data_IF_399385737116
#
_entry.id   IF_399385737116
#
_cell.length_a   1.000
_cell.length_b   1.000
_cell.length_c   1.000
_cell.angle_alpha   90.00
_cell.angle_beta   90.00
_cell.angle_gamma   90.00
#
_symmetry.space_group_name_H-M   'P 1'
#
loop_
_entity.id
_entity.type
_entity.pdbx_description
1 polymer ?
#
# COMPACT_ATOMS: atom_id res chain seq x y z
N UNK A 1 -13.45 -0.35 -26.90
CA UNK A 1 -12.33 0.46 -27.63
C UNK A 1 -11.29 0.65 -26.79
N UNK A 2 -10.42 0.04 -26.93
CA UNK A 2 -9.27 -0.83 -26.41
C UNK A 2 -8.18 0.39 -26.59
N UNK A 3 -8.09 1.24 -25.55
CA UNK A 3 -7.33 2.54 -25.23
C UNK A 3 -5.92 2.12 -24.82
N UNK A 4 -5.28 1.32 -25.34
CA UNK A 4 -4.02 1.09 -24.86
C UNK A 4 -3.48 2.16 -25.07
N UNK A 5 -2.78 2.18 -23.30
CA UNK A 5 -2.70 3.65 -22.54
C UNK A 5 -1.18 3.25 -22.80
N UNK A 6 -0.43 4.33 -23.76
CA UNK A 6 0.90 4.62 -24.61
C UNK A 6 1.42 5.34 -23.10
N UNK A 7 2.48 5.03 -22.10
CA UNK A 7 3.55 5.66 -21.19
C UNK A 7 4.58 6.13 -21.94
N UNK A 8 4.99 7.42 -21.71
CA UNK A 8 5.96 7.87 -22.96
C UNK A 8 6.88 8.29 -21.80
N UNK A 9 7.76 7.53 -21.77
CA UNK A 9 8.93 7.77 -21.30
C UNK A 9 9.70 9.47 -21.62
N UNK A 10 9.70 10.29 -21.22
CA UNK A 10 10.88 11.86 -21.85
C UNK A 10 12.41 11.38 -20.88
N UNK A 11 13.03 10.75 -21.88
CA UNK A 11 14.82 10.96 -22.06
C UNK A 11 15.06 12.25 -22.88
N UNK A 12 14.47 13.08 -21.78
CA UNK A 12 15.25 14.32 -21.69
C UNK A 12 16.57 14.58 -21.78
N UNK A 13 17.58 15.13 -22.66
CA UNK A 13 18.88 15.18 -23.04
C UNK A 13 19.11 16.56 -22.10
N UNK A 14 19.37 16.80 -21.05
CA UNK A 14 19.84 18.45 -20.91
C UNK A 14 19.04 18.30 -19.26
N UNK A 15 20.02 18.77 -18.47
CA UNK A 15 20.07 18.93 -16.99
C UNK A 15 19.42 17.91 -16.34
N UNK A 16 20.55 17.99 -14.94
CA UNK A 16 20.21 17.27 -13.84
C UNK A 16 18.71 17.06 -13.82
N UNK A 17 17.66 16.71 -13.81
CA UNK A 17 16.32 16.86 -13.53
C UNK A 17 15.93 15.34 -13.03
N UNK A 18 15.31 15.27 -11.47
CA UNK A 18 14.21 13.88 -11.33
C UNK A 18 13.55 13.35 -12.39
N UNK A 19 14.13 12.34 -12.36
CA UNK A 19 13.20 11.75 -13.41
C UNK A 19 11.58 11.50 -12.30
N UNK A 20 10.90 11.69 -14.09
CA UNK A 20 9.21 11.50 -13.85
C UNK A 20 8.41 10.58 -14.70
N UNK A 21 7.45 10.67 -14.01
CA UNK A 21 6.41 9.41 -14.33
C UNK A 21 5.46 10.03 -14.60
N UNK A 22 4.28 9.45 -15.54
CA UNK A 22 2.70 10.24 -15.33
C UNK A 22 2.08 9.18 -15.04
N UNK A 23 0.96 8.95 -14.41
CA UNK A 23 -0.34 7.93 -14.66
C UNK A 23 -1.28 8.54 -14.35
N UNK A 24 -2.22 8.29 -15.60
CA UNK A 24 -3.27 9.16 -15.28
C UNK A 24 -3.02 10.33 -15.72
N UNK A 25 -3.99 11.59 -14.40
CA UNK A 25 -3.75 12.89 -14.30
C UNK A 25 -2.65 13.26 -12.84
N UNK A 26 -1.91 12.08 -12.25
CA UNK A 26 -0.94 11.73 -11.51
C UNK A 26 0.46 12.02 -12.20
N UNK A 27 1.12 12.89 -11.63
CA UNK A 27 2.50 12.86 -12.27
C UNK A 27 3.30 12.61 -10.81
N UNK A 28 4.26 11.77 -11.36
CA UNK A 28 5.41 10.97 -9.89
C UNK A 28 6.26 11.53 -10.44
N UNK A 29 7.14 12.28 -9.31
CA UNK A 29 8.40 12.41 -9.51
C UNK A 29 9.49 11.68 -8.43
N UNK A 30 10.71 10.77 -9.28
CA UNK A 30 11.62 10.06 -8.50
C UNK A 30 12.40 10.89 -7.49
N UNK A 31 12.51 10.41 -6.56
CA UNK A 31 13.34 11.25 -5.14
C UNK A 31 14.49 10.78 -4.45
N UNK A 32 14.89 9.07 -5.57
CA UNK A 32 15.99 8.91 -5.65
C UNK A 32 15.97 7.41 -5.24
N UNK A 33 15.08 6.85 -3.90
CA UNK A 33 14.61 5.35 -3.35
C UNK A 33 13.08 5.47 -3.45
N UNK A 34 12.42 6.24 -3.80
CA UNK A 34 11.07 6.47 -3.50
C UNK A 34 10.54 7.32 -4.62
N UNK A 35 9.14 7.06 -5.20
CA UNK A 35 8.54 7.98 -5.82
C UNK A 35 7.26 9.05 -5.08
N UNK A 36 7.17 10.38 -5.38
CA UNK A 36 6.39 11.02 -4.94
C UNK A 36 5.35 11.80 -5.99
N UNK A 37 4.12 11.67 -5.39
CA UNK A 37 2.88 12.45 -6.36
C UNK A 37 2.15 13.52 -5.04
N UNK A 38 1.46 14.59 -5.60
CA UNK A 38 1.30 15.89 -5.26
C UNK A 38 -0.42 15.11 -5.23
N UNK A 39 -1.18 15.07 -3.57
CA UNK A 39 -2.65 15.07 -3.80
C UNK A 39 -3.23 16.07 -3.08
N UNK A 40 -3.63 16.82 -3.54
CA UNK A 40 -4.50 18.10 -3.04
C UNK A 40 -3.10 19.02 -1.94
N UNK A 41 -2.58 19.06 -2.39
CA UNK A 41 -1.13 19.75 -1.24
C UNK A 41 -0.66 18.62 -0.76
N UNK A 42 -0.95 17.75 -0.83
CA UNK A 42 0.13 16.45 -0.02
C UNK A 42 0.83 15.97 -0.45
N UNK A 43 1.88 15.08 -0.03
CA UNK A 43 2.67 14.20 -0.69
C UNK A 43 2.06 13.00 -0.37
N UNK A 44 2.25 11.89 -1.05
CA UNK A 44 2.28 10.36 -1.23
C UNK A 44 3.59 9.68 -2.05
N UNK A 45 3.98 9.02 -0.88
CA UNK A 45 5.21 8.38 -1.04
C UNK A 45 4.82 7.01 -1.72
N UNK A 46 5.56 6.50 -2.60
CA UNK A 46 5.78 5.26 -3.35
C UNK A 46 7.09 4.12 -3.34
N UNK A 47 6.74 3.56 -3.43
CA UNK A 47 8.15 2.17 -3.73
C UNK A 47 8.44 1.84 -5.19
N UNK A 48 7.00 1.89 -6.13
CA UNK A 48 6.60 0.98 -7.27
C UNK A 48 5.63 2.35 -7.73
N UNK A 49 5.75 2.44 -8.82
CA UNK A 49 4.40 3.25 -10.18
C UNK A 49 3.44 2.18 -10.30
N UNK A 50 2.55 3.11 -10.17
CA UNK A 50 1.09 2.63 -10.82
C UNK A 50 1.12 0.97 -11.35
N UNK A 51 2.01 1.55 -12.74
CA UNK A 51 1.90 0.28 -13.91
C UNK A 51 2.44 -1.09 -13.39
N UNK A 52 3.58 -0.64 -12.34
CA UNK A 52 4.13 -2.01 -11.52
C UNK A 52 3.58 -2.95 -10.66
N UNK A 53 2.58 -2.53 -10.31
CA UNK A 53 1.08 -3.15 -9.30
C UNK A 53 -0.32 -2.92 -9.63
N UNK A 54 -0.43 -2.27 -10.52
CA UNK A 54 -2.24 -2.65 -11.29
C UNK A 54 -1.99 -4.01 -11.96
N UNK A 55 -1.35 -4.95 -11.80
CA UNK A 55 -1.40 -6.29 -12.10
C UNK A 55 -1.55 -7.37 -10.88
N UNK A 56 -1.73 -6.59 -9.72
CA UNK A 56 -1.86 -7.43 -8.72
C UNK A 56 -3.35 -7.81 -8.14
N UNK A 57 -3.77 -8.88 -8.04
CA UNK A 57 -5.26 -9.37 -8.04
C UNK A 57 -5.51 -8.56 -6.62
N UNK A 58 -6.43 -7.75 -6.95
CA UNK A 58 -7.22 -6.90 -5.74
C UNK A 58 -9.09 -7.05 -5.45
N UNK A 59 -9.48 -7.83 -4.37
CA UNK A 59 -10.85 -7.45 -4.07
C UNK A 59 -11.61 -6.07 -4.12
N UNK A 60 -12.37 -5.40 -5.17
CA UNK A 60 -12.73 -4.42 -4.94
C UNK A 60 -13.29 -3.45 -3.52
N UNK A 61 -13.72 -5.00 -3.01
CA UNK A 61 -14.31 -4.74 -1.66
C UNK A 61 -13.59 -4.61 -0.81
N UNK A 62 -12.21 -5.08 -0.64
CA UNK A 62 -11.74 -4.57 0.15
C UNK A 62 -11.04 -3.47 0.56
N UNK A 63 -11.22 -2.48 -0.93
CA UNK A 63 -10.87 -1.35 -1.28
C UNK A 63 -11.63 -0.21 -0.49
N UNK A 64 -12.60 -0.59 -0.88
CA UNK A 64 -14.06 -0.06 -0.93
C UNK A 64 -14.41 0.57 0.61
N UNK A 65 -14.20 -0.73 1.54
CA UNK A 65 -14.02 -0.34 3.07
C UNK A 65 -13.01 0.51 3.80
N UNK A 66 -11.90 0.94 2.89
CA UNK A 66 -10.69 1.63 3.33
C UNK A 66 -10.75 3.12 2.62
N UNK A 67 -11.87 3.42 1.97
CA UNK A 67 -12.36 4.54 1.47
C UNK A 67 -12.35 5.53 2.68
N UNK A 68 -12.61 6.75 2.95
CA UNK A 68 -13.25 7.58 4.23
C UNK A 68 -12.79 7.37 5.06
N UNK A 69 -12.00 6.19 5.61
CA UNK A 69 -11.53 5.79 6.88
C UNK A 69 -10.66 6.77 7.59
N UNK A 70 -10.44 7.25 8.86
CA UNK A 70 -9.72 7.86 9.48
C UNK A 70 -8.49 6.78 10.44
N UNK A 71 -8.49 5.97 10.70
CA UNK A 71 -7.95 5.05 11.29
C UNK A 71 -8.00 3.51 10.45
N UNK A 72 -6.88 3.05 10.65
CA UNK A 72 -6.51 1.72 9.94
C UNK A 72 -5.96 0.84 10.98
N UNK A 73 -5.81 -0.76 11.64
CA UNK A 73 -5.04 -1.25 12.09
C UNK A 73 -4.24 -2.28 10.88
N UNK A 74 -2.94 -2.35 11.41
CA UNK A 74 -2.48 -3.58 10.71
C UNK A 74 -1.98 -4.10 11.57
N UNK A 75 -1.83 -5.25 11.02
CA UNK A 75 -1.44 -6.60 11.78
C UNK A 75 -0.62 -7.50 11.14
N UNK A 76 0.22 -8.36 11.54
CA UNK A 76 0.80 -9.60 10.81
C UNK A 76 1.54 -10.83 12.03
N UNK A 77 2.28 -11.50 11.64
CA UNK A 77 2.87 -12.69 12.57
C UNK A 77 3.82 -11.89 12.51
N UNK A 78 4.15 -11.97 14.24
CA UNK A 78 5.95 -11.96 14.68
C UNK A 78 6.77 -12.69 13.72
N UNK A 79 6.44 -14.21 13.65
CA UNK A 79 7.44 -15.16 12.95
C UNK A 79 6.85 -15.53 11.58
N UNK A 80 5.88 -14.31 10.86
CA UNK A 80 6.12 -14.18 9.49
C UNK A 80 7.80 -14.45 8.61
N UNK A 81 7.76 -15.35 7.57
CA UNK A 81 8.58 -15.23 7.15
C UNK A 81 9.30 -14.08 5.81
N UNK A 82 8.10 -13.25 6.23
CA UNK A 82 8.50 -11.74 5.49
C UNK A 82 8.59 -10.81 6.52
N UNK A 83 8.65 -10.83 8.06
CA UNK A 83 8.56 -9.91 9.11
C UNK A 83 8.55 -8.63 8.30
N UNK A 84 10.27 -8.78 8.18
CA UNK A 84 11.00 -7.24 8.02
C UNK A 84 10.34 -6.80 6.75
N UNK A 85 10.08 -7.24 5.82
CA UNK A 85 9.04 -6.46 4.80
C UNK A 85 7.91 -6.01 5.14
N UNK A 86 7.05 -6.74 6.08
CA UNK A 86 5.87 -6.49 6.37
C UNK A 86 6.22 -5.43 7.04
N UNK A 87 6.39 -4.76 8.42
CA UNK A 87 7.20 -4.43 9.38
C UNK A 87 7.02 -2.86 8.29
N UNK A 88 8.09 -2.80 7.33
CA UNK A 88 8.95 -1.65 6.51
C UNK A 88 7.21 -1.54 5.63
N UNK A 89 6.63 -2.41 5.16
CA UNK A 89 5.62 -1.71 4.48
C UNK A 89 4.53 -1.25 5.07
N UNK A 90 4.01 -1.55 6.59
CA UNK A 90 3.40 -0.84 7.67
C UNK A 90 3.85 0.66 7.80
N UNK A 91 4.85 0.74 8.42
CA UNK A 91 5.55 1.82 8.38
C UNK A 91 5.61 2.68 7.62
N UNK A 92 6.14 2.76 6.01
CA UNK A 92 5.76 3.51 5.28
C UNK A 92 4.77 3.66 4.55
N UNK A 93 4.03 2.72 4.77
CA UNK A 93 2.28 2.90 4.51
C UNK A 93 1.82 4.00 5.83
N UNK A 94 2.16 4.10 7.01
CA UNK A 94 1.60 4.52 7.86
C UNK A 94 2.57 6.21 8.01
N UNK A 95 3.36 6.41 7.54
CA UNK A 95 3.68 8.03 7.12
C UNK A 95 3.09 8.39 5.96
N UNK A 96 2.90 7.35 4.78
CA UNK A 96 2.21 7.99 3.68
C UNK A 96 0.57 8.37 4.08
N UNK A 97 0.01 7.61 4.45
CA UNK A 97 -1.44 7.95 5.08
C UNK A 97 -0.91 8.94 6.02
N UNK A 98 -0.86 8.99 7.12
CA UNK A 98 -0.39 10.31 8.05
C UNK A 98 -0.81 11.22 7.41
N UNK A 99 0.22 11.79 6.37
CA UNK A 99 -0.33 12.95 5.83
C UNK A 99 -1.24 13.45 5.07
N UNK A 100 -2.46 12.36 4.67
CA UNK A 100 -3.78 12.61 4.39
C UNK A 100 -4.66 11.97 5.84
N UNK A 101 -4.34 12.27 6.69
CA UNK A 101 -4.90 12.12 8.05
C UNK A 101 -5.47 10.84 8.41
N UNK A 102 -5.07 10.03 7.34
CA UNK A 102 -5.37 8.22 7.87
C UNK A 102 -4.23 8.28 8.70
N UNK A 103 -4.90 7.38 10.19
CA UNK A 103 -3.99 6.48 11.15
C UNK A 103 -3.66 5.88 10.80
N UNK A 104 -2.59 4.74 11.07
CA UNK A 104 -2.11 3.24 10.86
C UNK A 104 -1.38 3.22 12.49
N UNK A 105 -2.08 2.27 13.24
CA UNK A 105 -1.91 1.34 14.37
C UNK A 105 -1.53 0.19 14.19
N UNK A 106 -0.14 -0.27 13.72
CA UNK A 106 0.70 -1.23 13.69
C UNK A 106 0.38 -2.02 15.50
N UNK A 107 0.11 -3.56 14.68
CA UNK A 107 0.04 -4.55 15.84
C UNK A 107 0.36 -6.59 15.58
N UNK A 108 0.69 -7.27 16.10
CA UNK A 108 0.76 -8.35 16.01
C UNK A 108 -0.73 -9.56 16.02
N UNK A 109 -0.68 -10.51 15.81
CA UNK A 109 -2.16 -11.63 16.51
C UNK A 109 -1.59 -12.24 17.46
N UNK A 110 -0.22 -11.83 17.89
CA UNK A 110 -0.45 -12.67 19.35
C UNK A 110 0.85 -11.74 20.16
N UNK A 111 0.00 -11.81 21.64
CA UNK A 111 0.92 -10.76 22.63
C UNK A 111 2.54 -11.75 22.97
N UNK A 112 2.57 -12.45 23.11
CA UNK A 112 3.37 -12.86 23.75
C UNK A 112 5.01 -12.44 23.58
N UNK A 113 5.42 -12.24 22.13
CA UNK A 113 6.32 -11.82 21.59
C UNK A 113 6.68 -10.46 21.34
N UNK A 114 6.31 -9.27 22.04
CA UNK A 114 5.97 -7.84 22.11
C UNK A 114 5.25 -7.38 22.80
N UNK A 115 5.43 -5.89 22.89
CA UNK A 115 4.75 -4.90 24.06
C UNK A 115 4.26 -3.77 22.46
N UNK A 116 3.67 -4.70 21.67
CA UNK A 116 2.82 -4.31 20.64
C UNK A 116 1.46 -4.63 20.83
N UNK A 117 0.41 -4.02 20.48
CA UNK A 117 -0.91 -4.15 20.67
C UNK A 117 -1.33 -5.44 19.60
N UNK A 118 -1.98 -6.44 20.48
CA UNK A 118 -2.71 -7.68 19.68
C UNK A 118 -4.06 -6.61 18.70
N UNK A 119 -3.69 -6.75 17.41
CA UNK A 119 -4.88 -7.07 16.78
C UNK A 119 -4.68 -8.50 15.74
N UNK A 120 -6.45 -8.68 16.02
CA UNK A 120 -6.62 -9.98 15.21
C UNK A 120 -7.45 -9.52 14.10
N UNK A 121 -7.88 -10.46 13.20
CA UNK A 121 -9.21 -10.00 12.33
C UNK A 121 -10.53 -9.84 13.10
N UNK A 122 -10.39 -10.50 13.93
CA UNK A 122 -12.12 -10.79 14.93
C UNK A 122 -11.85 -9.08 15.77
N UNK A 123 -10.92 -8.17 15.64
CA UNK A 123 -11.12 -6.89 16.26
C UNK A 123 -11.42 -6.13 14.53
N UNK A 124 -11.83 -6.91 13.43
CA UNK A 124 -11.55 -5.64 12.48
C UNK A 124 -13.26 -5.21 12.40
N UNK A 125 -14.03 -3.96 12.04
CA UNK A 125 -14.82 -3.09 12.02
C UNK A 125 -14.97 -2.14 10.75
N UNK A 126 -16.45 -2.23 10.77
CA UNK A 126 -16.50 -1.26 9.24
C UNK A 126 -15.60 0.61 9.55
N UNK A 127 -15.50 0.56 11.06
CA UNK A 127 -15.02 1.78 10.96
C UNK A 127 -13.62 2.04 10.94
N UNK A 128 -13.21 0.50 11.87
CA UNK A 128 -11.79 0.83 12.17
C UNK A 128 -11.51 -0.85 11.43
N UNK A 129 -10.90 -0.79 9.84
CA UNK A 129 -10.72 -2.33 9.23
C UNK A 129 -9.06 -2.61 9.54
N UNK A 130 -8.85 -3.84 9.42
CA UNK A 130 -7.95 -4.74 9.90
C UNK A 130 -7.39 -4.85 8.63
N UNK A 131 -5.94 -4.30 8.27
CA UNK A 131 -4.97 -5.20 7.28
C UNK A 131 -4.41 -6.37 7.82
N UNK A 132 -4.35 -7.61 7.52
CA UNK A 132 -3.45 -8.35 7.99
C UNK A 132 -2.58 -9.13 6.76
N UNK A 133 -1.19 -8.58 7.14
CA UNK A 133 -0.15 -8.82 5.88
C UNK A 133 0.60 -9.87 6.70
N UNK A 134 0.38 -11.11 5.36
CA UNK A 134 1.31 -12.42 5.34
C UNK A 134 2.01 -12.79 4.49
N UNK A 135 2.97 -13.94 4.73
CA UNK A 135 3.54 -14.95 3.41
C UNK A 135 2.78 -15.64 2.59
N UNK A 136 2.51 -15.39 1.60
CA UNK A 136 1.60 -16.51 0.67
C UNK A 136 2.32 -17.40 -0.57
N UNK A 137 1.65 -18.03 -1.30
CA UNK A 137 2.43 -18.47 -2.59
C UNK A 137 2.32 -18.10 -3.62
N UNK A 138 1.11 -16.99 -3.65
CA UNK A 138 0.26 -16.14 -3.91
C UNK A 138 0.53 -14.22 -4.08
N UNK A 139 0.68 -13.28 -4.46
CA UNK A 139 0.84 -11.87 -3.94
C UNK A 139 -0.95 -11.95 -4.72
N UNK A 140 -1.66 -11.30 -3.74
CA UNK A 140 -3.20 -10.74 -3.53
C UNK A 140 -3.92 -9.89 -2.44
N UNK A 141 -4.99 -9.53 -2.48
CA UNK A 141 -5.48 -8.89 -1.56
C UNK A 141 -7.24 -9.17 -1.35
N UNK A 142 -7.83 -9.62 -0.64
CA UNK A 142 -8.84 -9.77 -0.55
C UNK A 142 -9.82 -9.65 0.85
N UNK A 143 -10.94 -9.53 0.81
CA UNK A 143 -11.15 -9.34 2.13
C UNK A 143 -12.16 -10.45 2.42
N UNK A 144 -11.54 -10.71 4.16
CA UNK A 144 -12.68 -11.71 5.09
C UNK A 144 -13.37 -11.30 5.90
N UNK A 145 -14.46 -10.73 5.84
CA UNK A 145 -15.44 -10.56 6.47
C UNK A 145 -15.11 -8.75 6.81
N UNK A 146 -14.39 -8.28 7.86
CA UNK A 146 -13.94 -6.72 7.71
C UNK A 146 -12.36 -6.66 7.80
N UNK A 147 -11.61 -7.64 7.83
CA UNK A 147 -10.64 -8.37 7.54
C UNK A 147 -9.97 -7.66 6.01
N UNK A 148 -8.67 -7.00 6.06
CA UNK A 148 -7.92 -7.38 4.48
C UNK A 148 -7.30 -7.97 4.36
N UNK A 149 -6.86 -9.05 4.07
CA UNK A 149 -5.70 -10.00 4.20
C UNK A 149 -5.18 -9.43 2.95
N UNK A 150 -3.71 -9.41 2.91
CA UNK A 150 -2.94 -8.64 2.13
C UNK A 150 -1.53 -9.55 1.88
N UNK A 151 -2.32 -10.46 0.77
CA UNK A 151 -0.91 -12.04 0.98
C UNK A 151 0.32 -11.35 -0.13
N UNK A 152 1.81 -12.07 -0.22
CA UNK A 152 2.40 -11.73 -1.05
C UNK A 152 3.48 -13.02 -1.24
N UNK A 153 4.01 -13.38 -2.31
CA UNK A 153 4.73 -14.33 -2.65
C UNK A 153 6.16 -14.67 -2.82
N UNK A 154 6.48 -13.19 -2.17
CA UNK A 154 7.94 -13.04 -1.90
C UNK A 154 8.07 -11.64 -1.18
N UNK A 155 9.78 -11.20 -0.71
CA UNK A 155 9.63 -10.15 0.36
C UNK A 155 9.54 -8.44 -0.45
N UNK A 156 9.52 -8.78 -2.09
CA UNK A 156 9.73 -7.34 -3.08
C UNK A 156 7.93 -7.12 -3.15
N UNK A 157 7.49 -8.33 -3.65
CA UNK A 157 5.88 -7.59 -3.79
C UNK A 157 5.12 -7.22 -2.42
N UNK A 158 5.85 -7.76 -1.07
CA UNK A 158 5.37 -6.85 0.20
C UNK A 158 5.37 -5.76 0.11
N UNK A 159 6.44 -4.85 -0.45
CA UNK A 159 6.05 -3.81 -0.83
C UNK A 159 5.29 -3.12 -2.38
N UNK A 160 5.16 -4.12 -3.06
CA UNK A 160 4.02 -3.52 -4.33
C UNK A 160 2.87 -3.93 -3.99
N UNK A 161 2.76 -5.19 -2.64
CA UNK A 161 0.84 -4.81 -2.12
C UNK A 161 0.73 -3.53 -1.16
N UNK A 162 1.69 -3.27 -0.90
CA UNK A 162 1.64 -1.84 0.11
C UNK A 162 1.21 -0.90 -0.73
N UNK A 163 1.94 -0.45 -1.78
CA UNK A 163 1.62 0.39 -2.81
C UNK A 163 0.39 0.17 -3.46
N UNK A 164 0.25 -1.06 -3.84
CA UNK A 164 -1.29 -1.35 -4.66
C UNK A 164 -2.50 -0.80 -3.78
N UNK A 165 -2.54 -1.56 -2.31
CA UNK A 165 -3.31 -0.78 -1.23
C UNK A 165 -3.68 0.63 -1.13
N UNK A 166 -2.57 1.49 -1.22
CA UNK A 166 -2.48 2.62 -0.97
C UNK A 166 -2.91 3.38 -1.47
N UNK A 167 -2.43 3.65 -3.51
CA UNK A 167 -3.04 3.19 -4.20
C UNK A 167 -4.88 3.44 -4.35
N UNK A 168 -4.95 2.74 -4.20
CA UNK A 168 -6.71 2.23 -4.34
C UNK A 168 -7.22 3.26 -3.08
N UNK A 169 -6.50 3.23 -1.68
CA UNK A 169 -7.26 3.95 -0.69
C UNK A 169 -6.81 5.93 -1.01
N UNK A 170 -6.07 6.22 -1.76
CA UNK A 170 -6.18 7.17 -2.54
C UNK A 170 -6.69 7.41 -3.90
N UNK A 171 -7.51 6.58 -4.26
CA UNK A 171 -7.87 6.58 -5.58
C UNK A 171 -7.08 7.37 -6.93
N UNK A 172 -6.06 7.00 -6.64
CA UNK A 172 -4.83 6.81 -8.12
C UNK A 172 -5.21 5.77 -8.80
N UNK A 173 -5.45 4.51 -8.18
CA UNK A 173 -6.03 3.35 -9.20
C UNK A 173 -7.19 2.92 -8.32
N UNK A 174 -8.03 2.37 -9.54
CA UNK A 174 -9.44 1.86 -8.86
C UNK A 174 -9.60 0.42 -8.44
#
# INVERSE_FOLDING_TARGET
MISSVFGVVFFGFGSSGAASAKYNDFKFINQGDHWSTKLDGRYALFTYLPEDVVNIEVDNSAINILKNIIQIDATSDFNDTFSQSIALAQYQMGITLSNFNIFIRSGFTNSKESDFPVITCNNATQFVPVIYFKSSNETKVYLQDNCIIAEASNDRDMARVKDRLVYGILNIIE
#
